data_IF_189921003687
#
_entry.id   IF_189921003687
#
_cell.length_a   1.000
_cell.length_b   1.000
_cell.length_c   1.000
_cell.angle_alpha   90.00
_cell.angle_beta   90.00
_cell.angle_gamma   90.00
#
_symmetry.space_group_name_H-M   'P 1'
#
loop_
_entity.id
_entity.type
_entity.pdbx_description
1 polymer ?
2 non-polymer ?
3 non-polymer ?
4 water ?
#
# COMPACT_ATOMS: atom_id res chain seq x y z
N UNK A 3 7.50 -2.83 -28.49
CA UNK A 3 6.96 -1.91 -29.53
C UNK A 3 5.50 -1.58 -29.20
N UNK A 4 4.65 -2.60 -29.10
CA UNK A 4 3.21 -2.51 -28.70
C UNK A 4 2.87 -3.67 -27.77
N UNK A 5 2.66 -3.42 -26.49
CA UNK A 5 2.21 -4.43 -25.52
C UNK A 5 1.80 -3.79 -24.18
N UNK A 6 0.89 -4.44 -23.48
CA UNK A 6 0.37 -4.06 -22.16
C UNK A 6 0.90 -5.06 -21.13
N UNK A 7 1.41 -4.58 -20.00
CA UNK A 7 1.75 -5.47 -18.85
C UNK A 7 0.86 -5.12 -17.67
N UNK A 8 0.20 -6.13 -17.11
CA UNK A 8 -0.64 -6.02 -15.90
C UNK A 8 0.12 -6.58 -14.69
N UNK A 9 0.11 -5.86 -13.59
CA UNK A 9 0.64 -6.31 -12.29
C UNK A 9 -0.44 -6.06 -11.27
N UNK A 10 -0.37 -6.72 -10.13
CA UNK A 10 -1.39 -6.64 -9.08
C UNK A 10 -0.75 -6.10 -7.80
N UNK A 11 -1.44 -5.17 -7.14
CA UNK A 11 -1.11 -4.71 -5.78
C UNK A 11 -2.25 -5.10 -4.86
N UNK A 12 -1.93 -5.32 -3.60
CA UNK A 12 -2.90 -5.49 -2.51
C UNK A 12 -2.60 -4.42 -1.46
N UNK A 13 -3.54 -3.50 -1.26
CA UNK A 13 -3.57 -2.57 -0.10
C UNK A 13 -4.53 -3.14 0.93
N UNK A 14 -4.21 -2.96 2.19
CA UNK A 14 -5.05 -3.49 3.27
C UNK A 14 -4.69 -2.89 4.58
N UNK A 15 -5.47 -3.22 5.57
CA UNK A 15 -5.27 -2.71 6.93
C UNK A 15 -5.94 -3.66 7.89
N UNK A 16 -5.36 -3.75 9.07
CA UNK A 16 -5.89 -4.47 10.24
C UNK A 16 -6.05 -3.46 11.36
N UNK A 17 -7.13 -3.57 12.13
CA UNK A 17 -7.42 -2.69 13.30
C UNK A 17 -8.08 -3.52 14.39
N UNK A 18 -7.73 -3.24 15.64
CA UNK A 18 -8.39 -3.85 16.82
C UNK A 18 -8.31 -2.89 18.02
N UNK A 19 -9.25 -3.04 18.96
CA UNK A 19 -9.21 -2.39 20.29
C UNK A 19 -7.88 -2.69 20.94
N UNK A 20 -7.28 -1.65 21.48
CA UNK A 20 -5.99 -1.69 22.20
C UNK A 20 -6.28 -2.05 23.65
N UNK A 21 -5.58 -3.05 24.22
CA UNK A 21 -5.68 -3.42 25.67
C UNK A 21 -4.66 -2.57 26.46
N UNK A 22 -5.08 -1.45 27.04
CA UNK A 22 -4.18 -0.43 27.65
C UNK A 22 -4.89 0.27 28.82
N UNK A 23 -4.18 1.08 29.63
CA UNK A 23 -4.83 1.87 30.68
C UNK A 23 -5.97 2.76 30.11
N UNK A 24 -6.96 3.07 30.95
CA UNK A 24 -8.12 3.95 30.64
C UNK A 24 -7.60 5.37 30.29
N UNK A 25 -6.42 5.76 30.83
CA UNK A 25 -5.81 7.13 30.78
C UNK A 25 -4.88 7.27 29.55
N UNK A 26 -4.69 6.19 28.78
CA UNK A 26 -4.02 6.19 27.44
C UNK A 26 -5.08 6.52 26.37
N UNK A 27 -4.86 7.56 25.56
CA UNK A 27 -5.92 8.15 24.70
C UNK A 27 -6.32 7.23 23.54
N UNK A 28 -5.36 6.56 22.95
CA UNK A 28 -5.53 5.75 21.73
C UNK A 28 -6.28 4.45 22.07
N UNK A 29 -7.40 4.23 21.39
CA UNK A 29 -8.30 3.08 21.62
C UNK A 29 -7.85 1.89 20.78
N UNK A 30 -7.10 2.11 19.71
CA UNK A 30 -6.91 1.09 18.63
C UNK A 30 -5.45 0.96 18.28
N UNK A 31 -5.06 -0.24 17.91
CA UNK A 31 -3.84 -0.53 17.12
C UNK A 31 -4.29 -0.76 15.69
N UNK A 32 -3.55 -0.22 14.74
CA UNK A 32 -3.80 -0.54 13.33
C UNK A 32 -2.51 -0.64 12.54
N UNK A 33 -2.64 -1.25 11.39
CA UNK A 33 -1.51 -1.61 10.52
C UNK A 33 -2.03 -1.51 9.09
N UNK A 34 -1.36 -0.73 8.28
CA UNK A 34 -1.72 -0.56 6.85
C UNK A 34 -0.52 -1.00 6.04
N UNK A 35 -0.77 -1.59 4.87
CA UNK A 35 0.29 -2.20 4.05
C UNK A 35 -0.05 -2.08 2.57
N UNK A 36 1.00 -2.21 1.77
CA UNK A 36 0.94 -2.58 0.35
C UNK A 36 1.82 -3.81 0.16
N UNK A 37 1.30 -4.80 -0.54
CA UNK A 37 2.03 -6.04 -0.88
C UNK A 37 1.61 -6.51 -2.28
N UNK A 38 2.36 -7.46 -2.83
CA UNK A 38 1.96 -8.23 -4.02
C UNK A 38 1.13 -9.43 -3.61
N UNK A 39 0.50 -10.15 -4.55
CA UNK A 39 -0.09 -11.45 -4.25
C UNK A 39 1.04 -12.44 -3.95
N UNK A 40 0.70 -13.64 -3.48
CA UNK A 40 1.65 -14.75 -3.16
C UNK A 40 2.63 -14.97 -4.32
N UNK A 41 3.92 -15.04 -4.03
CA UNK A 41 4.98 -15.47 -4.98
C UNK A 41 5.10 -14.46 -6.14
N UNK A 42 4.72 -13.22 -5.88
CA UNK A 42 5.13 -12.04 -6.69
C UNK A 42 5.99 -11.15 -5.82
N UNK A 43 6.97 -10.49 -6.41
CA UNK A 43 7.91 -9.62 -5.69
C UNK A 43 7.81 -8.19 -6.26
N UNK A 44 6.89 -7.37 -5.74
CA UNK A 44 6.61 -6.01 -6.27
C UNK A 44 7.85 -5.14 -6.11
N UNK A 45 8.82 -5.57 -5.33
CA UNK A 45 10.00 -4.73 -5.05
C UNK A 45 10.74 -4.48 -6.34
N UNK A 46 10.60 -5.39 -7.31
CA UNK A 46 11.25 -5.27 -8.65
C UNK A 46 10.80 -3.98 -9.36
N UNK A 47 9.59 -3.51 -9.15
CA UNK A 47 9.04 -2.35 -9.91
C UNK A 47 8.61 -1.23 -8.98
N UNK A 48 8.54 -1.48 -7.68
CA UNK A 48 8.18 -0.45 -6.67
C UNK A 48 9.47 0.11 -6.07
N UNK A 49 9.71 1.40 -6.28
CA UNK A 49 10.87 2.14 -5.71
C UNK A 49 10.60 2.39 -4.23
N UNK A 50 9.37 2.73 -3.87
CA UNK A 50 8.99 3.02 -2.47
C UNK A 50 7.50 3.23 -2.37
N UNK A 51 6.97 3.08 -1.17
CA UNK A 51 5.58 3.43 -0.80
C UNK A 51 5.62 4.49 0.29
N UNK A 52 4.86 5.56 0.08
CA UNK A 52 4.71 6.68 1.04
C UNK A 52 3.28 6.66 1.53
N UNK A 53 3.09 6.43 2.83
CA UNK A 53 1.78 6.51 3.52
C UNK A 53 1.66 7.90 4.16
N UNK A 54 0.61 8.62 3.79
CA UNK A 54 0.33 9.99 4.31
C UNK A 54 -0.67 9.87 5.44
N UNK A 55 -0.18 9.79 6.67
CA UNK A 55 -0.99 9.69 7.89
C UNK A 55 -1.67 11.03 8.15
N UNK A 56 -2.71 11.00 8.95
CA UNK A 56 -3.37 12.19 9.53
C UNK A 56 -2.31 13.15 10.05
N UNK A 57 -2.50 14.47 9.83
CA UNK A 57 -1.58 15.59 10.20
C UNK A 57 -1.24 15.53 11.69
N UNK A 58 -2.08 14.90 12.49
CA UNK A 58 -1.96 14.83 13.97
C UNK A 58 -0.84 13.87 14.38
N UNK A 59 -0.42 12.95 13.52
CA UNK A 59 0.64 11.95 13.85
C UNK A 59 2.01 12.61 13.82
N UNK A 60 2.99 12.12 14.60
CA UNK A 60 4.39 12.52 14.42
C UNK A 60 4.91 11.96 13.08
N UNK A 61 5.72 12.76 12.37
CA UNK A 61 6.23 12.47 11.00
C UNK A 61 5.15 11.75 10.20
N UNK A 62 4.10 12.46 9.72
CA UNK A 62 2.97 11.78 9.07
C UNK A 62 3.27 11.30 7.65
N UNK A 63 4.37 11.77 7.06
CA UNK A 63 4.90 11.24 5.79
C UNK A 63 5.79 10.04 6.11
N UNK A 64 5.22 8.84 6.01
CA UNK A 64 5.92 7.56 6.34
C UNK A 64 6.33 6.87 5.04
N UNK A 65 7.65 6.69 4.85
CA UNK A 65 8.28 6.10 3.63
C UNK A 65 8.71 4.68 3.95
N UNK A 66 8.33 3.73 3.13
CA UNK A 66 8.95 2.39 3.09
C UNK A 66 9.67 2.22 1.76
N UNK A 67 10.98 2.13 1.79
CA UNK A 67 11.83 2.03 0.59
C UNK A 67 12.03 0.56 0.20
N UNK A 68 11.60 -0.37 1.04
CA UNK A 68 11.67 -1.82 0.74
C UNK A 68 10.62 -2.55 1.56
N UNK A 69 10.32 -3.81 1.23
CA UNK A 69 9.31 -4.55 1.96
C UNK A 69 9.82 -4.85 3.37
N UNK A 70 8.92 -4.90 4.38
CA UNK A 70 7.49 -4.77 4.14
C UNK A 70 7.04 -3.30 4.02
N UNK A 71 6.13 -3.02 3.09
CA UNK A 71 5.56 -1.68 2.89
C UNK A 71 4.38 -1.56 3.82
N UNK A 72 4.64 -1.07 5.03
CA UNK A 72 3.59 -1.04 6.06
C UNK A 72 3.89 0.01 7.12
N UNK A 73 2.85 0.46 7.76
CA UNK A 73 2.91 1.36 8.94
C UNK A 73 2.06 0.72 10.02
N UNK A 74 2.64 0.55 11.20
CA UNK A 74 1.92 0.11 12.42
C UNK A 74 1.82 1.30 13.35
N UNK A 75 0.64 1.59 13.86
CA UNK A 75 0.38 2.79 14.69
C UNK A 75 -0.71 2.48 15.71
N UNK A 76 -0.87 3.37 16.66
CA UNK A 76 -2.04 3.43 17.54
C UNK A 76 -2.81 4.70 17.19
N UNK A 77 -4.13 4.72 17.43
CA UNK A 77 -4.95 5.92 17.19
C UNK A 77 -6.34 5.82 17.82
N UNK A 78 -7.16 6.85 17.64
CA UNK A 78 -8.49 6.98 18.27
C UNK A 78 -9.59 7.21 17.21
N UNK A 79 -9.24 7.25 15.92
CA UNK A 79 -10.19 7.52 14.81
C UNK A 79 -9.64 6.99 13.47
N UNK A 80 -10.54 6.53 12.59
CA UNK A 80 -10.25 6.26 11.19
C UNK A 80 -9.92 7.54 10.45
N UNK A 81 -9.35 7.46 9.26
CA UNK A 81 -9.13 8.62 8.38
C UNK A 81 -8.87 8.12 6.95
N UNK A 82 -8.93 9.04 6.00
CA UNK A 82 -8.55 8.80 4.60
C UNK A 82 -7.04 8.99 4.47
N UNK A 83 -6.36 7.93 4.02
CA UNK A 83 -4.89 7.90 3.93
C UNK A 83 -4.48 7.88 2.45
N UNK A 84 -3.91 8.98 1.93
CA UNK A 84 -3.23 8.93 0.64
C UNK A 84 -2.07 7.94 0.74
N UNK A 85 -2.01 7.01 -0.20
CA UNK A 85 -0.88 6.04 -0.32
C UNK A 85 -0.31 6.16 -1.73
N UNK A 86 0.95 6.56 -1.83
CA UNK A 86 1.63 6.74 -3.09
C UNK A 86 2.55 5.54 -3.28
N UNK A 87 2.39 4.83 -4.39
CA UNK A 87 3.33 3.76 -4.82
C UNK A 87 4.16 4.31 -5.96
N UNK A 88 5.44 4.60 -5.68
CA UNK A 88 6.42 5.11 -6.68
C UNK A 88 7.05 3.93 -7.43
N UNK A 89 7.22 4.08 -8.74
CA UNK A 89 7.73 3.03 -9.64
C UNK A 89 9.21 3.27 -9.93
N UNK A 90 9.97 2.20 -10.20
CA UNK A 90 11.34 2.23 -10.80
C UNK A 90 11.22 2.40 -12.32
N UNK A 91 10.50 3.45 -12.72
CA UNK A 91 10.11 3.76 -14.12
C UNK A 91 10.81 5.05 -14.51
N UNK A 92 11.44 5.11 -15.67
CA UNK A 92 12.15 6.34 -16.11
C UNK A 92 11.16 7.28 -16.81
N UNK A 93 9.98 6.79 -17.20
CA UNK A 93 8.96 7.61 -17.91
C UNK A 93 7.62 7.53 -17.16
N UNK A 94 6.60 8.16 -17.69
CA UNK A 94 5.26 8.21 -17.08
C UNK A 94 4.56 6.89 -17.34
N UNK A 95 3.75 6.40 -16.39
CA UNK A 95 3.61 7.05 -15.08
C UNK A 95 4.73 6.67 -14.10
N UNK A 96 5.09 7.59 -13.22
CA UNK A 96 6.19 7.47 -12.25
C UNK A 96 5.66 6.92 -10.94
N UNK A 97 4.36 7.04 -10.72
CA UNK A 97 3.74 6.64 -9.44
C UNK A 97 2.23 6.52 -9.62
N UNK A 98 1.57 6.04 -8.59
CA UNK A 98 0.08 5.97 -8.50
C UNK A 98 -0.31 6.29 -7.06
N UNK A 99 -1.30 7.15 -6.87
CA UNK A 99 -1.79 7.56 -5.54
C UNK A 99 -3.15 6.95 -5.30
N UNK A 100 -3.27 6.17 -4.24
CA UNK A 100 -4.54 5.58 -3.77
C UNK A 100 -5.04 6.45 -2.63
N UNK A 101 -6.34 6.53 -2.49
CA UNK A 101 -7.03 7.12 -1.33
C UNK A 101 -7.56 5.97 -0.49
N UNK A 102 -6.87 5.64 0.60
CA UNK A 102 -7.18 4.46 1.41
C UNK A 102 -8.07 4.87 2.59
N UNK A 103 -9.23 4.20 2.71
CA UNK A 103 -10.18 4.30 3.85
C UNK A 103 -9.62 3.47 5.02
N UNK A 104 -8.81 4.07 5.87
CA UNK A 104 -8.40 3.46 7.16
C UNK A 104 -9.53 3.65 8.18
N UNK A 105 -10.45 2.69 8.29
CA UNK A 105 -11.53 2.70 9.28
C UNK A 105 -11.21 1.73 10.43
N UNK A 106 -11.66 2.05 11.63
CA UNK A 106 -11.49 1.23 12.87
C UNK A 106 -12.76 0.42 13.14
N UNK A 107 -12.63 -0.68 13.88
CA UNK A 107 -13.76 -1.42 14.48
C UNK A 107 -14.24 -0.68 15.72
N UNK A 108 -15.47 -0.21 15.68
CA UNK A 108 -16.06 0.61 16.77
C UNK A 108 -17.16 -0.19 17.45
N UNK A 109 -17.52 0.20 18.69
CA UNK A 109 -18.70 -0.32 19.46
C UNK A 109 -18.52 -1.83 19.68
N UNK A 110 -17.35 -2.25 20.17
CA UNK A 110 -17.03 -3.68 20.38
C UNK A 110 -17.42 -4.55 19.20
N UNK A 111 -16.98 -4.18 17.98
CA UNK A 111 -17.07 -5.05 16.76
C UNK A 111 -15.77 -5.83 16.59
N UNK A 112 -15.82 -7.00 15.91
CA UNK A 112 -14.61 -7.77 15.65
C UNK A 112 -13.48 -6.92 15.06
N UNK A 113 -12.21 -7.34 15.18
CA UNK A 113 -11.12 -6.72 14.45
C UNK A 113 -11.43 -6.51 12.96
N UNK A 114 -10.88 -5.46 12.37
CA UNK A 114 -10.91 -5.19 10.92
C UNK A 114 -9.75 -5.93 10.27
N UNK A 115 -10.01 -6.64 9.20
CA UNK A 115 -8.95 -7.28 8.37
C UNK A 115 -9.38 -7.15 6.92
N UNK A 116 -8.98 -6.06 6.28
CA UNK A 116 -9.46 -5.65 4.93
C UNK A 116 -8.34 -5.73 3.94
N UNK A 117 -8.71 -6.08 2.74
CA UNK A 117 -7.85 -6.13 1.57
C UNK A 117 -8.55 -5.43 0.41
N UNK A 118 -7.80 -4.63 -0.30
CA UNK A 118 -8.25 -3.96 -1.53
C UNK A 118 -7.26 -4.32 -2.66
N UNK A 119 -7.74 -5.07 -3.63
CA UNK A 119 -6.93 -5.59 -4.75
C UNK A 119 -6.99 -4.58 -5.91
N UNK A 120 -5.85 -4.05 -6.31
CA UNK A 120 -5.71 -3.10 -7.43
C UNK A 120 -4.96 -3.78 -8.57
N UNK A 121 -5.46 -3.63 -9.78
CA UNK A 121 -4.80 -4.08 -11.02
C UNK A 121 -4.18 -2.86 -11.70
N UNK A 122 -2.89 -2.87 -11.93
CA UNK A 122 -2.21 -1.81 -12.70
C UNK A 122 -1.93 -2.30 -14.13
N UNK A 123 -2.31 -1.51 -15.11
CA UNK A 123 -2.10 -1.77 -16.55
C UNK A 123 -1.10 -0.74 -17.07
N UNK A 124 0.11 -1.18 -17.38
CA UNK A 124 1.15 -0.37 -18.04
C UNK A 124 1.08 -0.61 -19.57
N UNK A 125 0.65 0.41 -20.31
CA UNK A 125 0.64 0.40 -21.79
C UNK A 125 2.04 0.76 -22.25
N UNK A 126 2.66 -0.12 -23.02
CA UNK A 126 3.86 0.20 -23.81
C UNK A 126 4.97 0.67 -22.89
N UNK A 127 5.25 -0.05 -21.79
CA UNK A 127 6.38 0.31 -20.92
C UNK A 127 7.71 0.22 -21.68
N UNK A 128 8.70 0.98 -21.28
CA UNK A 128 10.06 0.87 -21.84
C UNK A 128 10.56 -0.57 -21.70
N UNK A 129 11.67 -0.88 -22.34
CA UNK A 129 12.30 -2.21 -22.29
C UNK A 129 12.61 -2.54 -20.83
N UNK A 130 13.33 -1.65 -20.17
CA UNK A 130 13.92 -1.89 -18.84
C UNK A 130 12.78 -2.07 -17.81
N UNK A 131 11.78 -1.18 -17.84
CA UNK A 131 10.65 -1.22 -16.88
C UNK A 131 9.75 -2.43 -17.18
N UNK A 132 9.57 -2.78 -18.44
CA UNK A 132 8.87 -4.04 -18.82
C UNK A 132 9.51 -5.21 -18.07
N UNK A 133 10.84 -5.25 -17.97
CA UNK A 133 11.55 -6.42 -17.43
C UNK A 133 11.24 -6.49 -15.94
N UNK A 134 11.27 -5.33 -15.27
CA UNK A 134 10.92 -5.19 -13.83
C UNK A 134 9.49 -5.68 -13.57
N UNK A 135 8.52 -5.22 -14.35
CA UNK A 135 7.12 -5.70 -14.19
C UNK A 135 7.09 -7.22 -14.33
N UNK A 136 7.85 -7.76 -15.29
CA UNK A 136 7.80 -9.22 -15.57
C UNK A 136 8.49 -9.95 -14.43
N UNK A 137 9.63 -9.42 -13.95
CA UNK A 137 10.38 -9.97 -12.78
C UNK A 137 9.45 -10.03 -11.56
N UNK A 138 8.60 -9.02 -11.38
CA UNK A 138 7.69 -8.89 -10.23
C UNK A 138 6.54 -9.87 -10.37
N UNK A 139 6.37 -10.51 -11.53
CA UNK A 139 5.28 -11.45 -11.83
C UNK A 139 4.16 -10.84 -12.66
N UNK A 140 4.40 -9.70 -13.32
CA UNK A 140 3.46 -9.08 -14.27
C UNK A 140 3.18 -9.98 -15.47
N UNK A 141 2.07 -9.77 -16.16
CA UNK A 141 1.63 -10.60 -17.32
C UNK A 141 1.32 -9.70 -18.50
N UNK A 142 1.59 -10.17 -19.69
CA UNK A 142 1.32 -9.42 -20.93
C UNK A 142 -0.05 -9.78 -21.46
N UNK A 143 -0.69 -8.85 -22.16
CA UNK A 143 -2.06 -8.98 -22.73
C UNK A 143 -2.00 -8.59 -24.20
N UNK A 144 -2.90 -9.13 -25.03
CA UNK A 144 -2.85 -9.04 -26.53
C UNK A 144 -4.13 -9.65 -27.14
#
# INVERSE_FOLDING_TARGET
MDNQCTVQVRLELGHRAQLRKKPTTEGFTHDWMVFVRGPEQCDIQHFVEKVVFWLHDSFPKPRRVCKEPPYKVEESGYAGFIMPIEVHFKNKEEPRKVCFTYDLFLNLEGNPPVNHLRCEKLTFNNPTTEFRYKLLRAGGVMVMPEGAHHHHHH
#
